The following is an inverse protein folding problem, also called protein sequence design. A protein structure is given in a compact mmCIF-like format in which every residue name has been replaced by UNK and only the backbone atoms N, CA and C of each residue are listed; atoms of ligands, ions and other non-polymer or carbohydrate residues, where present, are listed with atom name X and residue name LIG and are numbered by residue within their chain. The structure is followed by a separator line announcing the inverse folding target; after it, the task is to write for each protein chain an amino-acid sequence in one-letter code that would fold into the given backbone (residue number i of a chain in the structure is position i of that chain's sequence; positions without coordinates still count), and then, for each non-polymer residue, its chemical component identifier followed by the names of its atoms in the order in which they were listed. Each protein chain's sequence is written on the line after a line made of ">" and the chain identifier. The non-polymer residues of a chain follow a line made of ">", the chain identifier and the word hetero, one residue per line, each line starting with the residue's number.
data_IF_827928926511
#
_entry.id   IF_827928926511
#
_cell.length_a   1.000
_cell.length_b   1.000
_cell.length_c   1.000
_cell.angle_alpha   90.00
_cell.angle_beta   90.00
_cell.angle_gamma   90.00
#
_symmetry.space_group_name_H-M   'P 1'
#
loop_
_entity.id
_entity.type
_entity.pdbx_description
1 polymer ?
#
# COMPACT_ATOMS: atom_id res chain seq x y z
N UNK A 1 -1.88 -21.60 0.65
CA UNK A 1 -0.63 -21.55 1.04
C UNK A 1 -0.65 -20.38 1.82
N UNK A 2 0.21 -20.41 2.88
CA UNK A 2 0.63 -18.96 3.40
C UNK A 2 1.98 -18.73 2.70
N UNK A 3 1.86 -17.66 2.10
CA UNK A 3 2.86 -17.00 2.08
C UNK A 3 4.06 -16.04 3.43
N UNK A 4 5.24 -16.16 3.39
CA UNK A 4 5.87 -16.22 4.56
C UNK A 4 6.67 -14.77 3.93
N UNK A 5 6.77 -13.91 3.99
CA UNK A 5 7.68 -12.46 4.33
C UNK A 5 8.89 -12.85 4.98
N UNK A 6 10.36 -11.76 4.31
CA UNK A 6 11.07 -11.76 4.92
C UNK A 6 11.72 -10.18 5.21
N UNK A 7 12.38 -10.39 6.12
CA UNK A 7 12.77 -8.70 6.29
C UNK A 7 14.32 -8.90 6.54
N UNK A 8 15.30 -8.02 6.00
CA UNK A 8 16.89 -8.17 5.87
C UNK A 8 17.37 -7.03 6.33
N UNK A 9 17.96 -6.91 7.40
CA UNK A 9 18.69 -5.37 7.51
C UNK A 9 19.93 -5.33 7.25
N UNK A 10 20.68 -4.58 6.51
CA UNK A 10 21.34 -3.83 5.66
C UNK A 10 21.79 -2.64 6.72
N UNK A 11 22.72 -2.94 7.99
CA UNK A 11 22.75 -2.02 9.01
C UNK A 11 24.05 -1.05 8.53
N UNK A 12 24.63 -1.26 7.48
CA UNK A 12 26.14 -0.71 6.80
C UNK A 12 25.89 0.05 5.54
N UNK A 13 24.76 -0.85 5.13
CA UNK A 13 24.23 0.21 3.75
C UNK A 13 23.95 1.99 4.27
N UNK A 14 24.49 2.82 4.06
CA UNK A 14 24.73 4.21 4.13
C UNK A 14 24.65 4.67 5.68
N UNK A 15 23.74 4.84 6.04
CA UNK A 15 23.04 5.04 7.34
C UNK A 15 22.34 3.95 8.27
N UNK A 16 22.40 2.80 7.26
CA UNK A 16 21.21 1.79 7.18
C UNK A 16 19.92 1.78 6.19
N UNK A 17 19.60 0.89 6.15
CA UNK A 17 18.83 0.18 5.30
C UNK A 17 17.84 -1.60 5.69
N UNK A 18 16.78 -1.44 6.10
CA UNK A 18 15.52 -2.59 5.79
C UNK A 18 15.12 -3.08 4.69
N UNK A 19 15.38 -4.22 3.95
CA UNK A 19 14.72 -4.52 2.77
C UNK A 19 13.59 -5.59 3.44
N UNK A 20 12.47 -5.42 2.55
CA UNK A 20 11.57 -6.62 2.67
C UNK A 20 11.33 -7.27 1.09
N UNK A 21 11.00 -8.78 1.40
CA UNK A 21 10.94 -9.51 0.55
C UNK A 21 9.44 -10.03 0.18
N UNK A 22 8.44 -10.03 -0.32
CA UNK A 22 7.09 -10.73 -0.34
C UNK A 22 7.41 -12.46 -0.86
N UNK A 23 7.18 -12.98 0.11
CA UNK A 23 6.74 -14.39 -0.28
C UNK A 23 5.50 -14.89 -1.43
N UNK A 24 5.34 -15.77 -2.09
CA UNK A 24 4.69 -16.29 -3.11
C UNK A 24 4.68 -17.89 -3.08
N UNK A 25 3.64 -18.46 -4.27
CA UNK A 25 3.25 -19.87 -4.53
C UNK A 25 4.72 -20.13 -4.52
N UNK A 26 5.80 -19.85 -5.22
CA UNK A 26 7.06 -20.00 -5.81
C UNK A 26 8.18 -20.13 -4.99
N UNK A 27 7.89 -19.25 -3.90
CA UNK A 27 8.79 -18.67 -2.58
C UNK A 27 9.17 -17.34 -2.92
N UNK A 28 10.21 -17.21 -2.07
CA UNK A 28 10.69 -15.56 -2.29
C UNK A 28 10.86 -14.84 -3.54
N UNK A 29 10.40 -13.74 -3.60
CA UNK A 29 10.65 -12.70 -4.79
C UNK A 29 11.86 -12.45 -4.69
N UNK A 30 12.57 -12.64 -5.98
CA UNK A 30 14.32 -12.31 -6.09
C UNK A 30 14.33 -10.82 -5.82
N UNK A 31 13.79 -9.75 -6.26
CA UNK A 31 13.69 -8.09 -6.00
C UNK A 31 13.06 -8.07 -4.53
N UNK A 32 13.33 -7.18 -3.47
CA UNK A 32 12.72 -6.51 -2.22
C UNK A 32 11.23 -5.81 -3.19
N UNK A 33 10.26 -6.00 -2.39
CA UNK A 33 9.01 -5.51 -2.77
C UNK A 33 8.86 -3.60 -1.66
N UNK A 34 9.57 -3.79 -0.78
CA UNK A 34 9.99 -2.33 -0.02
C UNK A 34 11.36 -2.69 0.65
N UNK A 35 11.93 -1.22 0.33
CA UNK A 35 13.35 -0.06 0.67
C UNK A 35 12.71 0.62 1.56
N UNK A 36 13.43 0.57 3.14
CA UNK A 36 12.97 1.14 3.95
C UNK A 36 14.52 1.91 4.43
N UNK A 37 15.18 3.42 4.05
CA UNK A 37 16.78 4.02 4.12
C UNK A 37 16.12 4.53 5.50
N UNK A 38 17.13 4.13 6.27
CA UNK A 38 17.46 5.36 7.35
C UNK A 38 17.19 7.01 7.19
N UNK A 39 17.54 7.36 6.23
CA UNK A 39 17.53 8.72 5.61
C UNK A 39 16.86 9.29 5.35
N UNK A 40 16.05 8.78 4.72
CA UNK A 40 14.96 9.03 3.86
C UNK A 40 13.38 8.84 4.82
N UNK A 41 13.65 8.56 6.26
CA UNK A 41 12.95 8.37 7.40
C UNK A 41 12.84 9.59 7.45
N UNK A 42 11.77 9.82 8.75
CA UNK A 42 11.11 11.66 9.04
C UNK A 42 12.67 12.44 10.11
N UNK A 43 12.75 13.49 10.07
CA UNK A 43 13.69 13.93 10.80
C UNK A 43 13.20 13.80 12.33
N UNK A 44 12.17 13.74 12.72
CA UNK A 44 12.21 13.18 13.92
C UNK A 44 12.78 12.23 14.19
N UNK A 45 13.09 10.92 13.79
CA UNK A 45 13.75 9.76 13.85
C UNK A 45 15.35 10.02 13.95
N UNK A 46 15.64 11.09 13.15
CA UNK A 46 17.13 11.22 13.04
C UNK A 46 18.08 11.80 14.16
N UNK A 47 18.85 11.89 14.10
CA UNK A 47 20.11 10.84 12.81
C UNK A 47 19.92 9.59 13.14
N UNK A 48 20.44 8.80 12.26
CA UNK A 48 20.03 7.26 12.21
C UNK A 48 21.68 6.76 12.55
N UNK A 49 21.85 5.51 12.78
CA UNK A 49 22.91 5.12 12.27
C UNK A 49 22.70 3.66 12.68
N UNK A 50 23.10 3.14 12.18
CA UNK A 50 23.56 1.34 11.84
C UNK A 50 21.93 0.47 11.97
N UNK A 51 21.17 1.59 11.37
CA UNK A 51 19.52 1.15 10.93
C UNK A 51 19.47 -0.17 10.53
N UNK A 52 18.18 -1.31 11.03
CA UNK A 52 18.27 -2.50 10.35
C UNK A 52 19.15 -3.64 10.84
N UNK A 53 19.91 -3.41 12.35
CA UNK A 53 21.35 -4.01 12.82
C UNK A 53 20.35 -4.97 13.62
N UNK A 54 19.34 -4.82 14.10
CA UNK A 54 18.40 -5.94 14.54
C UNK A 54 16.82 -5.38 14.04
N UNK A 55 16.36 -7.06 13.93
CA UNK A 55 14.98 -6.60 13.45
C UNK A 55 14.32 -7.74 14.46
N UNK A 56 12.45 -7.33 14.70
CA UNK A 56 11.73 -8.15 15.42
C UNK A 56 10.28 -7.83 14.76
N UNK A 57 9.55 -8.76 14.59
CA UNK A 57 8.47 -8.89 14.09
C UNK A 57 7.64 -9.79 14.16
N UNK A 58 6.13 -9.91 13.66
CA UNK A 58 5.53 -10.88 14.14
C UNK A 58 4.10 -10.36 15.32
N UNK A 59 4.82 -9.45 16.02
CA UNK A 59 3.46 -8.76 17.01
C UNK A 59 2.95 -7.66 16.59
N UNK A 60 1.56 -7.79 16.06
CA UNK A 60 0.88 -6.57 15.94
C UNK A 60 1.03 -5.61 17.33
N UNK A 61 1.30 -4.48 17.27
CA UNK A 61 1.67 -3.76 19.04
C UNK A 61 0.25 -2.93 18.85
N UNK A 62 -0.26 -2.27 17.80
CA UNK A 62 -1.56 -1.35 17.75
C UNK A 62 -2.59 -2.03 17.50
N UNK A 63 -2.64 -3.29 17.73
CA UNK A 63 -4.14 -4.19 17.24
C UNK A 63 -4.88 -3.39 16.04
N UNK A 64 -4.24 -3.36 15.29
CA UNK A 64 -4.76 -3.31 13.81
C UNK A 64 -4.85 -4.91 12.54
N UNK A 65 -4.63 -5.49 13.52
CA UNK A 65 -5.11 -6.79 12.85
C UNK A 65 -3.74 -7.29 11.70
N UNK A 66 -2.51 -5.93 11.56
CA UNK A 66 -1.29 -6.63 10.83
C UNK A 66 -0.10 -6.59 11.40
N UNK A 67 0.51 -7.73 11.78
CA UNK A 67 1.89 -7.65 12.25
C UNK A 67 3.03 -6.59 12.20
N UNK A 68 3.58 -5.40 13.15
CA UNK A 68 4.56 -4.77 13.10
C UNK A 68 5.94 -5.54 13.35
N UNK A 69 6.97 -4.60 12.47
CA UNK A 69 8.25 -4.25 13.14
C UNK A 69 8.93 -3.80 13.87
N UNK A 70 9.79 -3.96 14.31
CA UNK A 70 10.92 -3.36 15.39
C UNK A 70 11.98 -3.13 15.21
N UNK A 71 12.86 -2.10 14.92
CA UNK A 71 14.22 -1.90 14.21
C UNK A 71 15.45 -1.74 15.42
N UNK A 72 16.02 -1.90 15.77
CA UNK A 72 17.02 -1.43 15.85
C UNK A 72 18.20 -0.48 15.16
N UNK A 73 18.85 0.44 15.61
CA UNK A 73 19.73 1.44 15.15
C UNK A 73 20.68 1.62 16.31
N UNK A 74 21.31 0.59 16.49
CA UNK A 74 22.92 0.36 17.44
C UNK A 74 23.73 1.85 17.89
N UNK A 75 24.32 1.83 16.49
CA UNK A 75 25.13 3.58 16.50
C UNK A 75 24.33 4.27 16.91
N UNK A 76 23.46 4.44 17.28
CA UNK A 76 22.36 6.00 18.13
C UNK A 76 21.78 5.47 19.31
N UNK A 77 21.95 4.00 19.89
CA UNK A 77 21.06 3.58 21.06
C UNK A 77 19.89 3.61 20.91
N UNK A 78 19.11 3.88 19.38
CA UNK A 78 17.58 3.93 19.04
C UNK A 78 17.33 2.33 18.79
N UNK A 79 15.60 2.69 18.96
CA UNK A 79 14.43 1.33 18.56
C UNK A 79 13.61 2.20 17.42
N UNK A 80 13.43 2.02 16.39
CA UNK A 80 12.65 2.38 15.86
C UNK A 80 11.19 1.27 15.47
N UNK A 81 10.13 1.64 15.76
CA UNK A 81 8.83 0.67 15.70
C UNK A 81 8.02 1.26 14.51
N UNK A 82 7.97 0.21 13.16
CA UNK A 82 7.40 0.55 11.56
C UNK A 82 6.21 -0.39 12.12
N UNK A 83 5.00 0.90 12.08
CA UNK A 83 3.74 -0.17 11.89
C UNK A 83 3.69 -0.37 10.55
N UNK A 84 2.76 -1.48 10.76
CA UNK A 84 2.12 -1.83 9.21
C UNK A 84 0.41 -1.11 9.09
N UNK A 85 0.80 -1.26 7.76
CA UNK A 85 -0.82 -0.10 7.37
C UNK A 85 -1.71 -1.62 7.07
N UNK A 86 -3.24 -1.37 7.00
CA UNK A 86 -3.73 -2.33 6.33
C UNK A 86 -3.80 -2.42 5.17
N UNK A 87 -4.12 -3.80 5.05
CA UNK A 87 -3.94 -4.20 3.32
C UNK A 87 -5.81 -4.05 2.87
N UNK A 88 -5.84 -3.22 1.92
CA UNK A 88 -7.23 -2.75 1.71
C UNK A 88 -7.34 -3.95 -0.06
N UNK A 89 -7.91 -4.52 -0.43
CA UNK A 89 -8.04 -5.46 -1.95
C UNK A 89 -9.14 -4.61 -2.32
N UNK A 90 -9.38 -3.63 -3.61
CA UNK A 90 -10.28 -2.60 -3.85
C UNK A 90 -10.51 -3.62 -5.23
N UNK A 91 -12.07 -4.01 -5.80
CA UNK A 91 -12.31 -4.19 -6.99
C UNK A 91 -12.84 -3.25 -7.36
N UNK A 92 -12.49 -2.78 -8.74
CA UNK A 92 -13.25 -1.59 -9.60
C UNK A 92 -14.41 -2.42 -10.31
N UNK A 93 -15.38 -1.91 -10.58
CA UNK A 93 -15.96 -2.35 -12.06
C UNK A 93 -16.89 -1.21 -12.74
N UNK A 94 -16.68 -0.91 -14.21
CA UNK A 94 -17.23 0.24 -15.09
C UNK A 94 -18.20 -0.39 -15.55
N UNK A 95 -18.93 0.27 -15.55
CA UNK A 95 -20.32 0.08 -16.69
C UNK A 95 -20.16 1.66 -17.71
N UNK A 96 -20.81 1.39 -18.80
CA UNK A 96 -20.82 2.29 -20.15
C UNK A 96 -22.71 2.42 -20.27
N UNK A 97 -23.18 3.17 -20.19
CA UNK A 97 -24.37 3.36 -20.96
C UNK A 97 -24.41 4.69 -22.15
N UNK A 98 -24.22 4.46 -23.58
CA UNK A 98 -24.54 3.63 -23.98
C UNK A 98 -23.50 2.31 -24.08
N UNK A 99 -22.98 1.22 -23.96
CA UNK A 99 -21.60 0.12 -24.30
C UNK A 99 -21.32 0.65 -25.60
N UNK A 100 -21.32 1.34 -26.59
CA UNK A 100 -21.37 1.78 -27.84
C UNK A 100 -21.69 2.91 -28.18
N UNK A 101 -20.54 3.58 -28.52
CA UNK A 101 -20.30 5.30 -28.92
C UNK A 101 -20.72 5.19 -30.50
N UNK A 102 -22.10 6.00 -31.02
CA UNK A 102 -22.43 5.91 -32.70
C UNK A 102 -21.84 7.09 -33.11
N UNK A 103 -21.20 7.34 -33.92
CA UNK A 103 -20.54 8.51 -34.52
C UNK A 103 -21.55 9.50 -34.82
N UNK A 104 -23.23 9.02 -35.09
CA UNK A 104 -24.17 9.99 -34.92
C UNK A 104 -24.51 10.30 -33.67
N UNK A 105 -25.19 11.50 -33.52
CA UNK A 105 -26.25 12.03 -32.33
C UNK A 105 -27.17 11.11 -32.50
N UNK A 106 -27.93 10.42 -32.01
CA UNK A 106 -28.75 9.96 -31.78
C UNK A 106 -29.68 10.48 -30.70
N UNK A 107 -31.23 10.01 -30.41
CA UNK A 107 -32.36 10.30 -29.33
C UNK A 107 -31.62 9.31 -27.76
N UNK A 108 -30.82 8.33 -28.28
CA UNK A 108 -30.35 7.85 -27.31
C UNK A 108 -28.94 7.77 -26.09
N UNK A 109 -28.26 8.74 -27.25
CA UNK A 109 -27.04 9.00 -26.99
C UNK A 109 -26.78 10.55 -26.68
N UNK A 110 -27.55 11.21 -26.61
CA UNK A 110 -28.20 12.46 -26.80
C UNK A 110 -27.83 13.27 -25.23
N UNK A 111 -26.71 14.26 -25.01
CA UNK A 111 -26.25 14.95 -24.14
C UNK A 111 -27.74 15.82 -23.72
N UNK A 112 -28.04 15.87 -22.29
CA UNK A 112 -29.09 16.92 -21.75
C UNK A 112 -28.99 18.37 -22.07
N UNK A 113 -27.80 18.52 -21.95
CA UNK A 113 -27.20 20.51 -21.85
C UNK A 113 -27.03 20.40 -23.60
N UNK A 114 -26.36 19.52 -24.19
CA UNK A 114 -25.87 20.19 -25.19
C UNK A 114 -26.67 18.84 -27.00
N UNK A 115 -27.71 19.36 -27.76
CA UNK A 115 -28.78 18.53 -28.55
C UNK A 115 -27.74 18.19 -29.67
N UNK A 116 -26.96 18.37 -30.37
CA UNK A 116 -25.95 18.40 -30.79
C UNK A 116 -24.63 17.06 -30.27
N UNK A 117 -24.73 17.07 -29.16
CA UNK A 117 -23.34 16.16 -28.87
C UNK A 117 -23.53 14.62 -28.15
N UNK A 118 -22.97 13.68 -28.35
CA UNK A 118 -22.93 12.22 -27.67
C UNK A 118 -22.63 12.69 -26.55
N UNK A 119 -23.04 11.59 -25.67
CA UNK A 119 -22.89 11.50 -23.99
C UNK A 119 -22.69 10.02 -23.95
N UNK A 120 -22.12 9.74 -23.03
CA UNK A 120 -22.32 8.53 -22.11
C UNK A 120 -21.87 8.55 -20.96
N UNK A 121 -23.09 7.53 -20.35
CA UNK A 121 -22.76 7.64 -18.60
C UNK A 121 -21.83 6.27 -18.62
N UNK A 122 -21.15 6.93 -17.39
CA UNK A 122 -19.88 6.10 -16.77
C UNK A 122 -20.64 5.90 -15.42
N UNK A 123 -20.86 4.21 -15.39
CA UNK A 123 -21.07 4.03 -13.82
C UNK A 123 -19.76 3.69 -13.28
N UNK A 124 -18.97 4.29 -12.17
CA UNK A 124 -17.53 3.57 -11.50
C UNK A 124 -18.62 3.13 -9.94
N UNK A 125 -18.09 1.48 -9.88
CA UNK A 125 -18.17 1.26 -8.38
C UNK A 125 -17.05 0.50 -8.02
N UNK A 126 -16.67 0.91 -6.79
CA UNK A 126 -15.40 0.48 -5.97
C UNK A 126 -16.80 -0.32 -4.84
N UNK A 127 -15.55 -1.73 -4.58
CA UNK A 127 -15.53 -2.36 -3.59
C UNK A 127 -14.61 -2.94 -3.00
N UNK A 128 -14.68 -2.81 -1.65
CA UNK A 128 -12.99 -3.10 -0.79
C UNK A 128 -13.33 -4.25 0.08
N UNK A 129 -12.22 -5.34 0.45
CA UNK A 129 -12.43 -5.60 1.50
C UNK A 129 -11.06 -5.71 2.57
N UNK A 130 -11.33 -5.70 3.29
CA UNK A 130 -9.99 -5.43 4.28
C UNK A 130 -10.54 -6.99 5.53
N UNK A 131 -9.20 -6.79 6.40
CA UNK A 131 -9.47 -8.03 7.43
C UNK A 131 -10.52 -7.58 8.55
N UNK A 132 -11.29 -8.84 9.01
CA UNK A 132 -12.57 -8.20 10.04
C UNK A 132 -12.51 -7.24 10.92
N UNK A 133 -11.40 -7.13 11.53
CA UNK A 133 -10.54 -6.14 12.58
C UNK A 133 -10.59 -4.85 12.54
N UNK A 134 -11.01 -4.13 11.11
CA UNK A 134 -10.57 -2.97 10.55
C UNK A 134 -11.81 -2.33 10.68
N UNK A 135 -12.38 -1.87 11.90
CA UNK A 135 -13.94 -1.02 11.87
C UNK A 135 -13.39 0.51 11.76
N UNK A 136 -12.47 0.90 11.30
CA UNK A 136 -12.18 2.41 10.84
C UNK A 136 -11.48 2.55 9.97
N UNK A 137 -11.68 2.71 8.89
CA UNK A 137 -11.09 3.04 7.49
C UNK A 137 -11.39 4.70 7.21
N UNK A 138 -11.10 5.72 7.86
CA UNK A 138 -11.01 6.97 7.39
C UNK A 138 -10.58 7.18 6.07
N UNK A 139 -11.16 7.52 5.40
CA UNK A 139 -10.79 7.77 4.05
C UNK A 139 -10.34 9.62 3.93
N UNK A 140 -9.27 9.75 4.34
CA UNK A 140 -8.67 11.65 3.94
C UNK A 140 -8.27 11.70 2.96
N UNK A 141 -8.98 11.96 1.59
CA UNK A 141 -8.28 12.28 0.59
C UNK A 141 -7.73 13.89 0.82
N UNK A 142 -6.35 14.12 0.70
CA UNK A 142 -6.17 15.57 0.57
C UNK A 142 -5.49 15.58 -1.06
#
# INVERSE_FOLDING_TARGET
>A
MLSIDLAVGAPYEGQGAVYIFHGGPEGLRSEPSQRIYAGELPPLVQPLRTFGHTLSTGVDMDLNGYPDMVVGAFGVDKVLMLRSRPVINVLSTMRSTPSKIAPRVTSSNRCRDRLDTSCIQLDLCFRFTTKPRDRSVLFLYR
#
